data_IF_714410561201
#
_entry.id   IF_714410561201
#
_cell.length_a   1.000
_cell.length_b   1.000
_cell.length_c   1.000
_cell.angle_alpha   90.00
_cell.angle_beta   90.00
_cell.angle_gamma   90.00
#
_symmetry.space_group_name_H-M   'P 1'
#
loop_
_entity.id
_entity.type
_entity.pdbx_description
1 polymer ?
#
# COMPACT_ATOMS: atom_id res chain seq x y z
N UNK A 1 9.13 -0.58 -21.99
CA UNK A 1 9.01 -0.08 -20.88
C UNK A 1 8.13 -0.96 -19.98
N UNK A 2 7.91 -1.35 -18.57
CA UNK A 2 6.88 -2.32 -17.90
C UNK A 2 6.70 -3.40 -18.53
N UNK A 3 7.70 -4.32 -17.94
CA UNK A 3 8.07 -5.99 -18.00
C UNK A 3 7.65 -6.46 -16.13
N UNK A 4 7.17 -5.42 -15.29
CA UNK A 4 6.30 -5.83 -14.20
C UNK A 4 4.78 -6.02 -14.05
N UNK A 5 4.65 -6.11 -14.98
CA UNK A 5 2.93 -6.39 -14.71
C UNK A 5 2.47 -8.15 -14.67
N UNK A 6 2.58 -9.04 -15.18
CA UNK A 6 2.35 -10.19 -15.85
C UNK A 6 2.97 -10.95 -14.73
N UNK A 7 3.76 -10.87 -14.00
CA UNK A 7 3.97 -11.89 -12.79
C UNK A 7 3.27 -12.19 -11.62
N UNK A 8 1.88 -11.31 -11.44
CA UNK A 8 0.70 -11.60 -10.62
C UNK A 8 0.07 -12.94 -11.01
N UNK A 9 0.74 -13.84 -11.01
CA UNK A 9 -0.08 -15.02 -11.41
C UNK A 9 0.73 -15.59 -10.00
N UNK A 10 1.44 -15.37 -9.01
CA UNK A 10 1.76 -16.37 -7.85
C UNK A 10 0.89 -15.78 -6.43
N UNK A 11 -0.40 -16.23 -5.90
CA UNK A 11 -0.68 -15.94 -4.81
C UNK A 11 0.61 -16.00 -3.56
N UNK A 12 1.59 -16.71 -3.89
CA UNK A 12 2.32 -17.59 -2.74
C UNK A 12 3.54 -16.52 -2.33
N UNK A 13 3.69 -15.47 -3.56
CA UNK A 13 5.16 -14.80 -3.73
C UNK A 13 5.22 -13.55 -3.01
N UNK A 14 3.39 -12.98 -2.25
CA UNK A 14 3.63 -12.24 -1.16
C UNK A 14 4.76 -12.33 0.39
N UNK A 15 4.89 -13.43 0.50
CA UNK A 15 5.45 -14.46 1.71
C UNK A 15 6.89 -14.15 1.57
N UNK A 16 7.79 -14.58 -0.13
CA UNK A 16 8.88 -14.35 -0.04
C UNK A 16 9.20 -13.42 -0.25
N UNK A 17 8.76 -11.89 -0.53
CA UNK A 17 9.21 -10.84 -0.46
C UNK A 17 9.76 -10.21 0.92
N UNK A 18 8.51 -9.94 1.67
CA UNK A 18 9.33 -9.98 3.67
C UNK A 18 10.55 -10.43 3.65
N UNK A 19 10.13 -12.24 3.01
CA UNK A 19 11.77 -12.76 3.82
C UNK A 19 12.94 -12.33 2.95
N UNK A 20 12.45 -12.06 1.86
CA UNK A 20 13.95 -11.80 1.01
C UNK A 20 14.28 -10.24 1.26
N UNK A 21 13.49 -9.35 1.48
CA UNK A 21 14.06 -7.85 2.69
C UNK A 21 14.83 -8.15 4.21
N UNK A 22 13.86 -9.24 4.56
CA UNK A 22 14.91 -9.77 5.71
C UNK A 22 15.97 -10.05 6.06
N UNK A 23 16.34 -11.42 5.44
CA UNK A 23 17.42 -11.75 4.92
C UNK A 23 18.34 -10.53 4.34
N UNK A 24 17.85 -9.50 2.96
CA UNK A 24 19.39 -8.60 3.59
C UNK A 24 19.33 -8.14 4.40
N UNK A 25 18.67 -7.47 5.28
CA UNK A 25 18.94 -6.09 6.10
C UNK A 25 19.89 -7.10 7.53
N UNK A 26 19.74 -8.84 7.83
CA UNK A 26 20.78 -9.37 8.89
C UNK A 26 22.11 -9.49 7.87
N UNK A 27 22.02 -9.91 6.47
CA UNK A 27 23.51 -9.83 5.65
C UNK A 27 23.79 -8.25 5.59
N UNK A 28 23.33 -7.37 5.87
CA UNK A 28 24.03 -6.05 5.46
C UNK A 28 24.24 -5.84 7.19
N UNK A 29 23.98 -6.43 8.24
CA UNK A 29 24.27 -6.60 9.38
C UNK A 29 25.93 -7.20 9.81
N UNK A 30 25.49 -8.26 9.05
CA UNK A 30 26.90 -9.34 9.28
C UNK A 30 28.06 -8.47 8.21
N UNK A 31 27.81 -8.07 7.11
CA UNK A 31 28.51 -6.96 6.23
C UNK A 31 29.38 -6.04 7.13
N UNK A 32 28.60 -5.24 8.10
CA UNK A 32 28.93 -4.11 8.63
C UNK A 32 30.09 -4.73 9.95
N UNK A 33 30.00 -5.84 10.29
CA UNK A 33 30.15 -6.40 11.61
C UNK A 33 31.79 -6.78 11.18
N UNK A 34 31.62 -7.75 9.55
CA UNK A 34 33.03 -7.97 9.31
C UNK A 34 33.60 -6.93 8.49
N UNK A 35 33.20 -6.06 8.11
CA UNK A 35 33.95 -4.75 8.04
C UNK A 35 34.87 -4.49 9.23
N UNK A 36 34.08 -4.18 10.08
CA UNK A 36 34.87 -3.08 11.70
C UNK A 36 35.87 -4.41 12.58
N UNK A 37 35.48 -5.40 11.77
CA UNK A 37 36.47 -6.73 12.69
C UNK A 37 37.43 -6.65 11.64
N UNK A 38 37.58 -6.67 10.54
CA UNK A 38 38.60 -6.48 9.47
C UNK A 38 39.73 -5.20 10.01
N UNK A 39 38.60 -4.03 10.20
CA UNK A 39 39.49 -2.67 10.56
C UNK A 39 40.29 -2.91 11.89
N UNK A 40 39.69 -3.44 12.65
CA UNK A 40 39.88 -3.35 14.18
C UNK A 40 41.37 -4.80 14.52
N UNK A 41 41.35 -5.94 13.62
CA UNK A 41 42.41 -6.60 13.72
C UNK A 41 42.93 -6.60 12.51
N UNK A 42 43.62 -6.11 12.13
CA UNK A 42 44.41 -5.87 11.32
C UNK A 42 45.69 -5.78 11.49
N UNK A 43 46.44 -5.67 12.49
CA UNK A 43 47.69 -6.29 13.37
C UNK A 43 47.36 -7.63 13.19
N UNK A 44 46.22 -8.66 13.56
CA UNK A 44 46.13 -10.17 13.72
C UNK A 44 46.19 -10.65 12.13
N UNK A 45 45.75 -9.74 11.18
CA UNK A 45 45.67 -10.37 9.78
C UNK A 45 47.25 -10.12 9.37
N UNK A 46 47.87 -8.99 9.49
CA UNK A 46 49.15 -8.86 9.17
C UNK A 46 50.18 -10.43 10.23
N UNK A 47 49.82 -10.60 10.65
CA UNK A 47 50.36 -11.84 11.74
C UNK A 47 50.39 -13.11 10.57
N UNK A 48 49.23 -13.24 10.91
CA UNK A 48 48.32 -14.82 10.17
C UNK A 48 49.17 -14.76 8.89
N UNK A 49 48.73 -14.09 7.93
CA UNK A 49 49.60 -13.52 7.09
C UNK A 49 51.42 -14.14 6.58
N UNK A 50 51.62 -13.60 7.62
CA UNK A 50 53.33 -13.57 7.81
C UNK A 50 54.04 -14.91 8.05
N UNK A 51 52.95 -15.47 9.16
CA UNK A 51 53.27 -16.96 9.83
C UNK A 51 52.75 -17.97 8.64
N UNK A 52 51.81 -17.57 7.73
CA UNK A 52 50.96 -18.71 6.77
C UNK A 52 51.60 -18.76 5.55
N UNK A 53 52.81 -17.82 5.28
CA UNK A 53 53.42 -17.43 4.03
C UNK A 53 53.84 -18.36 3.27
N UNK A 54 54.97 -19.10 4.08
CA UNK A 54 55.61 -20.25 3.29
C UNK A 54 54.08 -21.56 3.06
N UNK A 55 53.19 -21.94 3.76
CA UNK A 55 51.91 -22.61 3.22
C UNK A 55 51.14 -22.50 2.44
N UNK A 56 50.88 -20.41 2.23
CA UNK A 56 50.34 -19.69 0.91
C UNK A 56 51.20 -20.26 -0.46
N UNK A 57 52.48 -20.15 -0.37
CA UNK A 57 53.38 -20.53 -1.44
C UNK A 57 53.57 -18.57 -2.23
N UNK A 58 52.93 -17.65 -1.16
CA UNK A 58 53.16 -16.11 -1.74
C UNK A 58 54.58 -15.78 -1.40
N UNK A 59 54.97 -15.29 -2.90
CA UNK A 59 56.07 -14.51 -2.70
C UNK A 59 56.22 -13.02 -2.33
N UNK A 60 57.09 -12.36 -1.60
CA UNK A 60 57.28 -11.11 -1.04
C UNK A 60 56.58 -9.97 -1.53
N UNK A 61 56.29 -9.88 -2.71
CA UNK A 61 56.19 -9.19 -3.75
C UNK A 61 55.01 -9.07 -3.20
N UNK A 62 53.79 -10.75 -3.54
CA UNK A 62 52.85 -10.38 -3.45
C UNK A 62 52.36 -10.16 -1.92
N UNK A 63 53.16 -10.84 -0.99
CA UNK A 63 52.86 -10.24 0.52
C UNK A 63 52.65 -8.63 0.81
N UNK A 64 53.85 -8.00 0.18
CA UNK A 64 53.80 -6.64 0.44
C UNK A 64 52.14 -5.76 0.04
N UNK A 65 51.83 -6.21 -1.27
CA UNK A 65 50.82 -5.53 -2.16
C UNK A 65 49.25 -6.03 -1.42
N UNK A 66 49.42 -7.31 -0.57
CA UNK A 66 48.18 -7.41 0.34
C UNK A 66 48.36 -6.74 1.84
N UNK A 67 49.65 -6.25 2.28
CA UNK A 67 49.73 -5.86 3.55
C UNK A 67 48.97 -3.97 3.25
N UNK A 68 49.63 -3.77 2.20
CA UNK A 68 49.41 -2.40 1.80
C UNK A 68 47.59 -2.29 1.98
N UNK A 69 47.23 -3.40 0.59
CA UNK A 69 46.05 -3.17 0.61
C UNK A 69 45.16 -4.06 1.06
N UNK A 70 45.42 -4.39 2.77
CA UNK A 70 44.81 -5.10 3.31
C UNK A 70 43.03 -4.53 4.04
N UNK A 71 43.06 -3.46 3.88
CA UNK A 71 41.75 -2.49 4.36
C UNK A 71 40.33 -2.51 2.81
N UNK A 72 40.71 -2.71 1.25
CA UNK A 72 40.29 -2.42 0.49
C UNK A 72 39.06 -3.70 0.75
N UNK A 73 39.07 -4.90 1.03
CA UNK A 73 37.47 -5.85 1.42
C UNK A 73 37.14 -4.93 2.73
N UNK A 74 37.69 -3.90 3.63
CA UNK A 74 36.96 -3.85 4.69
C UNK A 74 35.76 -2.53 4.04
N UNK A 75 36.68 -2.01 3.02
CA UNK A 75 36.17 -0.49 2.54
C UNK A 75 34.81 -1.41 1.16
N UNK A 76 34.94 -2.07 0.91
CA UNK A 76 33.93 -3.14 -0.02
C UNK A 76 32.57 -3.08 0.83
N UNK A 77 32.34 -3.83 2.21
CA UNK A 77 31.65 -3.93 3.07
C UNK A 77 31.01 -2.93 3.25
N UNK A 78 31.68 -1.61 3.48
CA UNK A 78 31.31 -0.51 4.53
C UNK A 78 30.50 -0.17 2.73
N UNK A 79 30.69 0.06 1.82
CA UNK A 79 30.19 0.57 0.53
C UNK A 79 28.56 0.13 0.36
N UNK A 80 28.94 -2.14 0.17
CA UNK A 80 27.45 -2.47 0.50
C UNK A 80 27.19 -2.44 1.52
N UNK A 81 27.16 -2.22 2.72
CA UNK A 81 26.33 -1.90 3.79
C UNK A 81 25.51 -0.56 3.54
N UNK A 82 26.28 0.65 3.07
CA UNK A 82 25.89 1.66 2.41
C UNK A 82 25.03 2.10 1.62
N UNK A 83 25.24 0.45 0.39
CA UNK A 83 23.91 0.66 -0.54
C UNK A 83 23.04 -0.05 -0.35
N UNK A 84 22.67 -1.10 0.95
CA UNK A 84 21.79 -1.62 1.40
C UNK A 84 21.01 -0.64 2.11
N UNK A 85 21.56 0.31 2.74
CA UNK A 85 21.17 1.62 3.73
C UNK A 85 20.38 1.97 2.74
N UNK A 86 21.09 2.84 1.59
CA UNK A 86 20.03 3.44 0.57
C UNK A 86 19.19 3.10 0.24
N UNK A 87 18.93 1.81 -0.51
CA UNK A 87 17.79 0.53 -0.64
C UNK A 87 16.71 0.56 0.35
N UNK A 88 17.20 0.67 1.49
CA UNK A 88 16.18 0.73 2.94
C UNK A 88 15.29 2.07 2.68
N UNK A 89 16.34 3.05 2.93
CA UNK A 89 15.58 4.41 2.77
C UNK A 89 15.09 4.54 1.76
N UNK A 90 15.12 4.45 0.60
CA UNK A 90 14.78 4.76 -0.84
C UNK A 90 12.85 3.33 -0.75
N UNK A 91 13.23 2.58 0.29
CA UNK A 91 12.06 1.19 0.15
C UNK A 91 10.65 2.14 0.96
N UNK A 92 11.31 2.50 1.75
CA UNK A 92 10.76 3.59 2.96
C UNK A 92 9.81 4.67 2.64
N UNK A 93 10.44 5.40 1.77
CA UNK A 93 10.21 6.60 1.16
C UNK A 93 8.89 5.85 0.42
N UNK A 94 9.54 4.99 -0.83
CA UNK A 94 8.24 4.12 -1.42
C UNK A 94 7.33 3.56 -1.06
N UNK A 95 7.23 2.70 0.63
CA UNK A 95 6.05 2.43 1.26
C UNK A 95 5.31 3.51 2.03
N UNK A 96 6.16 4.32 2.23
CA UNK A 96 5.64 5.99 3.14
C UNK A 96 4.28 6.51 1.96
N UNK A 97 5.00 6.68 0.65
CA UNK A 97 4.12 7.39 -0.80
C UNK A 97 3.14 6.22 -1.03
N UNK A 98 3.38 5.12 -0.90
CA UNK A 98 2.27 4.08 -1.55
C UNK A 98 0.94 4.45 -0.33
N UNK A 99 1.20 3.82 0.69
CA UNK A 99 0.32 4.14 2.01
C UNK A 99 0.06 5.56 1.52
N UNK A 100 -0.14 6.80 1.77
CA UNK A 100 -0.03 7.90 1.57
C UNK A 100 -1.59 7.58 0.28
N UNK A 101 -0.81 7.66 -0.55
CA UNK A 101 -1.91 7.42 -1.97
C UNK A 101 -3.32 6.70 -1.48
N UNK A 102 -2.88 5.08 -0.49
CA UNK A 102 -3.61 3.84 -0.45
C UNK A 102 -4.70 4.99 0.73
N UNK A 103 -5.03 5.26 1.60
CA UNK A 103 -5.31 6.36 2.09
C UNK A 103 -6.34 7.44 1.81
N UNK A 104 -5.14 8.06 0.54
CA UNK A 104 -6.45 9.33 -0.43
C UNK A 104 -7.29 8.17 -0.93
N UNK A 105 -7.13 7.28 -2.00
CA UNK A 105 -8.09 6.69 -2.59
C UNK A 105 -9.44 6.40 -1.05
N UNK A 106 -9.17 5.78 -0.30
CA UNK A 106 -10.00 5.12 0.56
C UNK A 106 -10.93 6.37 1.15
N UNK A 107 -10.21 7.73 1.11
CA UNK A 107 -11.11 8.66 1.70
C UNK A 107 -11.83 9.36 0.52
N UNK A 108 -11.97 9.48 -0.84
CA UNK A 108 -12.13 9.54 -1.77
C UNK A 108 -13.34 8.67 -2.08
N UNK A 109 -13.51 7.29 -1.75
CA UNK A 109 -14.48 6.41 -1.89
C UNK A 109 -15.24 6.37 -1.19
N UNK A 110 -14.93 7.19 0.36
CA UNK A 110 -15.82 6.87 1.40
C UNK A 110 -17.18 8.58 1.06
N UNK A 111 -15.85 8.84 0.43
CA UNK A 111 -17.04 10.82 -0.05
C UNK A 111 -18.03 10.41 -1.22
N UNK A 112 -17.29 9.42 -2.39
CA UNK A 112 -18.68 9.04 -2.75
C UNK A 112 -19.70 8.61 -3.08
N UNK A 113 -19.36 7.48 -1.99
CA UNK A 113 -20.40 6.33 -0.92
C UNK A 113 -20.95 7.80 -0.32
N UNK A 114 -20.99 8.38 -0.06
CA UNK A 114 -21.62 9.61 1.31
C UNK A 114 -22.64 10.54 -0.41
N UNK A 115 -21.83 10.62 -0.96
CA UNK A 115 -22.53 11.30 -2.36
C UNK A 115 -23.49 10.76 -2.60
N UNK A 116 -23.61 9.19 -3.11
CA UNK A 116 -24.53 8.33 -3.83
C UNK A 116 -25.76 7.97 -2.62
N UNK A 117 -25.32 8.20 -1.29
CA UNK A 117 -26.31 8.15 -0.18
C UNK A 117 -27.32 9.35 -0.35
N UNK A 118 -26.83 10.39 0.00
CA UNK A 118 -27.77 11.53 -0.41
C UNK A 118 -28.06 11.81 -1.55
N UNK A 119 -27.94 11.65 -2.56
CA UNK A 119 -28.72 11.94 -3.96
C UNK A 119 -29.57 10.47 -4.00
N UNK A 120 -29.56 9.40 -3.56
CA UNK A 120 -30.46 8.33 -2.89
C UNK A 120 -31.49 9.02 -1.83
N UNK A 121 -31.33 9.90 -0.79
CA UNK A 121 -32.37 10.22 -0.01
C UNK A 121 -33.09 11.07 -0.87
N UNK A 122 -32.67 12.05 -1.24
CA UNK A 122 -32.57 13.21 -1.72
C UNK A 122 -34.08 12.76 -3.00
N UNK A 123 -33.72 11.94 -3.72
CA UNK A 123 -34.32 11.13 -4.57
C UNK A 123 -35.82 10.50 -4.08
N UNK A 124 -35.61 10.00 -2.82
CA UNK A 124 -37.07 9.14 -1.88
C UNK A 124 -37.74 10.41 -1.85
N UNK A 125 -37.36 11.28 -1.38
CA UNK A 125 -38.15 12.56 -0.59
C UNK A 125 -38.57 13.53 -1.99
N UNK A 126 -38.36 13.42 -3.16
CA UNK A 126 -38.70 14.41 -4.48
C UNK A 126 -40.18 13.08 -4.73
N UNK A 127 -40.26 11.76 -4.43
CA UNK A 127 -40.82 10.22 -4.94
C UNK A 127 -42.02 11.03 -3.74
N UNK A 128 -41.71 10.58 -2.72
CA UNK A 128 -42.42 10.98 -1.63
C UNK A 128 -43.70 12.21 -1.79
N UNK A 129 -42.91 13.40 -2.12
CA UNK A 129 -43.61 14.84 -2.28
C UNK A 129 -44.61 14.56 -3.39
N UNK A 130 -43.65 14.01 -4.74
CA UNK A 130 -44.80 13.73 -5.48
C UNK A 130 -46.24 12.73 -5.56
N UNK A 131 -45.47 12.02 -4.60
CA UNK A 131 -46.80 10.71 -4.12
C UNK A 131 -48.00 12.05 -3.38
N UNK A 132 -47.53 12.46 -2.34
CA UNK A 132 -48.19 13.34 -1.16
C UNK A 132 -49.51 14.57 -2.13
N UNK A 133 -49.03 15.71 -3.27
CA UNK A 133 -49.01 15.98 -4.19
C UNK A 133 -50.52 15.76 -4.83
N UNK A 134 -50.00 14.34 -5.34
CA UNK A 134 -50.66 13.54 -6.20
C UNK A 134 -52.19 13.14 -5.16
N UNK A 135 -51.86 12.72 -3.97
CA UNK A 135 -53.22 12.44 -3.13
C UNK A 135 -53.87 13.30 -2.84
N UNK A 136 -53.19 14.67 -3.06
CA UNK A 136 -54.03 15.60 -2.32
C UNK A 136 -54.69 16.02 -3.12
N UNK A 137 -54.53 16.16 -4.91
CA UNK A 137 -55.11 16.40 -5.97
C UNK A 137 -56.44 14.98 -6.16
N UNK A 138 -55.79 13.95 -5.73
CA UNK A 138 -57.10 12.90 -5.56
C UNK A 138 -58.09 13.17 -4.78
N UNK A 139 -57.55 14.01 -3.52
CA UNK A 139 -58.57 14.22 -2.58
C UNK A 139 -59.53 15.29 -2.94
N UNK A 140 -58.91 16.22 -3.43
CA UNK A 140 -59.22 17.32 -3.87
C UNK A 140 -61.09 17.36 -4.62
N UNK A 141 -60.38 16.03 -5.67
CA UNK A 141 -61.17 15.61 -6.80
C UNK A 141 -62.64 14.97 -6.42
N UNK A 142 -62.46 13.80 -5.73
CA UNK A 142 -63.25 13.02 -4.89
C UNK A 142 -63.79 13.83 -3.92
N UNK A 143 -63.64 14.42 -3.01
CA UNK A 143 -63.95 15.18 -1.77
C UNK A 143 -65.43 16.22 -2.18
N UNK A 144 -65.04 16.52 -3.77
CA UNK A 144 -65.71 17.59 -3.99
C UNK A 144 -67.23 17.23 -4.52
N UNK A 145 -66.59 15.96 -5.24
CA UNK A 145 -68.50 15.21 -5.45
C UNK A 145 -69.36 14.52 -4.67
N UNK A 146 -69.13 14.35 -3.19
CA UNK A 146 -70.06 14.26 -2.00
C UNK A 146 -70.31 15.26 -1.63
N UNK A 147 -71.14 16.43 -2.21
CA UNK A 147 -71.54 17.85 -1.49
C UNK A 147 -72.88 17.76 -2.78
N UNK A 148 -73.11 17.26 -3.59
CA UNK A 148 -74.67 16.86 -4.48
C UNK A 148 -75.64 16.04 -3.76
N UNK A 149 -76.85 16.56 -2.87
CA UNK A 149 -77.75 15.77 -2.16
C UNK A 149 -78.62 14.85 -3.66
N UNK A 150 -78.80 13.89 -3.15
CA UNK A 150 -79.56 12.41 -4.27
C UNK A 150 -81.13 13.34 -3.80
N UNK A 151 -81.05 13.90 -4.80
CA UNK A 151 -83.30 14.28 -4.66
C UNK A 151 -83.71 12.70 -5.23
N UNK A 152 -83.73 12.48 -4.37
CA UNK A 152 -85.33 11.11 -4.72
C UNK A 152 -86.66 11.70 -4.96
N UNK A 153 -87.12 11.46 -5.81
CA UNK A 153 -88.77 11.99 -6.08
C UNK A 153 -89.16 10.72 -6.64
N UNK A 154 -89.93 10.21 -5.63
CA UNK A 154 -90.96 9.22 -6.06
C UNK A 154 -91.79 9.64 -6.93
N UNK A 155 -92.72 9.17 -8.21
CA UNK A 155 -93.63 9.46 -9.12
C UNK A 155 -94.47 8.43 -9.12
N UNK A 156 -95.79 8.51 -7.44
CA UNK A 156 -96.68 7.92 -7.40
C UNK A 156 -97.85 7.91 -8.83
N UNK A 157 -98.38 6.75 -8.95
CA UNK A 157 -99.32 6.11 -9.61
C UNK A 157 -100.38 6.88 -8.98
N UNK A 158 -100.99 7.69 -9.60
CA UNK A 158 -103.07 7.25 -9.54
C UNK A 158 -103.41 7.70 -11.06
N UNK A 159 -104.50 7.06 -10.77
CA UNK A 159 -105.54 6.93 -11.37
C UNK A 159 -105.84 6.91 -13.68
#
# INVERSE_FOLDING_TARGET
>A
MSWCGAASSNRSCAICLPCSSYLLILLSVAELALGVVILTQGSTIDRFLRQHQQELKMTDEQLHRLEENKFVPAYGMLALFGMEVMRFCCSSELYRARRYRKYHYRQLKTLRDLDDELLAAKNEEDIASKYASLKDTYKKKYVADEDEPVTKDNAAVSV
#
